data_IF_724329914745
#
_entry.id   IF_724329914745
#
_cell.length_a   1.000
_cell.length_b   1.000
_cell.length_c   1.000
_cell.angle_alpha   90.00
_cell.angle_beta   90.00
_cell.angle_gamma   90.00
#
_symmetry.space_group_name_H-M   'P 1'
#
loop_
_entity.id
_entity.type
_entity.pdbx_description
1 polymer ?
#
# COMPACT_ATOMS: atom_id res chain seq x y z
N UNK A 1 19.60 1.95 -13.61
CA UNK A 1 18.25 1.39 -12.98
C UNK A 1 19.12 1.64 -11.28
N UNK A 2 18.59 3.11 -10.74
CA UNK A 2 19.44 2.98 -9.58
C UNK A 2 19.03 1.72 -8.08
N UNK A 3 20.70 1.71 -7.55
CA UNK A 3 20.79 0.43 -7.08
C UNK A 3 19.62 0.53 -5.89
N UNK A 4 19.26 1.40 -5.06
CA UNK A 4 18.74 1.90 -4.59
C UNK A 4 16.86 0.70 -4.05
N UNK A 5 16.42 0.88 -5.39
CA UNK A 5 15.49 0.32 -5.68
C UNK A 5 15.10 -1.02 -6.27
N UNK A 6 16.57 -1.94 -6.52
CA UNK A 6 16.99 -3.12 -6.37
C UNK A 6 16.16 -3.93 -5.30
N UNK A 7 16.47 -3.32 -3.62
CA UNK A 7 16.20 -4.01 -2.44
C UNK A 7 14.79 -4.23 -2.58
N UNK A 8 13.41 -3.29 -3.04
CA UNK A 8 12.57 -3.59 -3.01
C UNK A 8 11.64 -4.77 -4.10
N UNK A 9 12.43 -4.80 -5.08
CA UNK A 9 12.41 -6.13 -5.95
C UNK A 9 12.77 -6.83 -5.74
N UNK A 10 14.01 -7.17 -4.73
CA UNK A 10 14.30 -8.69 -4.66
C UNK A 10 13.97 -9.42 -3.02
N UNK A 11 13.26 -8.68 -2.28
CA UNK A 11 12.45 -9.14 -1.32
C UNK A 11 11.67 -10.58 -2.08
N UNK A 12 12.09 -11.49 -0.52
CA UNK A 12 11.41 -12.89 -1.12
C UNK A 12 10.26 -12.86 -1.08
N UNK A 13 9.94 -13.78 -2.03
CA UNK A 13 8.68 -14.13 -2.31
C UNK A 13 8.19 -15.08 -1.11
N UNK A 14 7.11 -15.07 -0.20
CA UNK A 14 6.97 -15.86 0.98
C UNK A 14 7.06 -14.77 2.52
N UNK A 15 7.88 -13.83 2.13
CA UNK A 15 8.27 -13.25 3.79
C UNK A 15 6.71 -12.34 4.05
N UNK A 16 6.47 -12.84 5.15
CA UNK A 16 5.29 -11.77 5.90
C UNK A 16 5.49 -10.87 6.06
N UNK A 17 4.73 -9.84 5.97
CA UNK A 17 4.97 -8.25 5.73
C UNK A 17 4.01 -7.72 6.55
N UNK A 18 3.85 -6.92 7.46
CA UNK A 18 3.16 -6.01 7.99
C UNK A 18 2.44 -5.07 6.84
N UNK A 19 1.58 -5.19 6.83
CA UNK A 19 0.55 -3.81 6.32
C UNK A 19 -0.16 -3.09 6.50
N UNK A 20 -0.55 -1.98 5.95
CA UNK A 20 -1.44 -0.94 6.25
C UNK A 20 -2.14 -0.31 5.60
N UNK A 21 -3.65 -0.55 6.00
CA UNK A 21 -4.78 -0.11 5.24
C UNK A 21 -5.28 1.13 5.96
N UNK A 22 -5.17 2.04 5.31
CA UNK A 22 -5.92 3.14 5.82
C UNK A 22 -7.65 3.85 5.00
N UNK A 23 -8.26 4.26 6.10
CA UNK A 23 -9.29 4.29 5.81
C UNK A 23 -10.09 5.66 5.98
N UNK A 24 -9.78 6.27 4.27
CA UNK A 24 -10.90 8.09 4.34
C UNK A 24 -11.76 7.96 4.22
N UNK A 25 -12.09 9.19 5.07
CA UNK A 25 -13.50 9.29 4.78
C UNK A 25 -13.53 10.80 4.30
N UNK A 26 -14.52 11.48 3.80
CA UNK A 26 -15.16 12.75 3.07
C UNK A 26 -15.81 13.28 4.34
N UNK A 27 -16.13 14.71 3.94
CA UNK A 27 -17.21 15.34 5.07
C UNK A 27 -18.57 14.68 5.00
N UNK A 28 -18.87 14.20 4.14
CA UNK A 28 -19.87 13.78 3.78
C UNK A 28 -19.94 11.83 4.32
N UNK A 29 -19.06 11.40 5.47
CA UNK A 29 -18.78 10.32 5.84
C UNK A 29 -18.68 9.45 4.37
N UNK A 30 -18.23 9.59 3.50
CA UNK A 30 -18.25 8.41 2.18
C UNK A 30 -16.55 7.85 2.21
N UNK A 31 -16.37 6.64 2.26
CA UNK A 31 -15.42 5.69 2.20
C UNK A 31 -14.84 6.42 1.03
N UNK A 32 -13.68 6.68 0.63
CA UNK A 32 -12.46 6.02 -0.52
C UNK A 32 -12.37 4.68 -0.84
N UNK A 33 -12.83 3.98 -1.87
CA UNK A 33 -12.15 2.77 -2.35
C UNK A 33 -11.67 3.53 -3.54
N UNK A 34 -10.41 2.02 -3.84
CA UNK A 34 -9.64 2.45 -5.19
C UNK A 34 -10.09 1.51 -6.20
N UNK A 35 -9.99 1.47 -7.04
CA UNK A 35 -9.63 0.16 -8.41
C UNK A 35 -7.82 -0.02 -8.30
N UNK A 36 -8.08 -1.25 -8.00
CA UNK A 36 -6.59 -0.68 -8.72
C UNK A 36 -6.00 -1.28 -10.18
N UNK A 37 -4.68 -1.17 -10.40
CA UNK A 37 -4.22 -0.84 -11.85
C UNK A 37 -3.98 -2.28 -12.45
N UNK A 38 -4.44 -2.57 -13.55
CA UNK A 38 -3.85 -3.68 -14.54
C UNK A 38 -2.40 -3.94 -14.66
N UNK A 39 -1.88 -3.81 -13.44
CA UNK A 39 0.29 -4.38 -13.42
C UNK A 39 0.36 -5.13 -12.71
N UNK A 40 -0.97 -5.93 -11.83
CA UNK A 40 -0.50 -7.17 -11.20
C UNK A 40 -1.39 -7.90 -10.80
N UNK A 41 -1.44 -8.88 -10.11
CA UNK A 41 -2.85 -10.49 -10.08
C UNK A 41 -3.93 -9.59 -9.72
N UNK A 42 -4.15 -9.03 -8.72
CA UNK A 42 -5.26 -8.30 -8.07
C UNK A 42 -5.77 -7.45 -9.50
N UNK A 43 -5.21 -7.00 -10.50
CA UNK A 43 -6.18 -6.07 -11.48
C UNK A 43 -7.45 -5.49 -11.39
N UNK A 44 -7.62 -4.74 -11.14
CA UNK A 44 -9.06 -4.16 -11.82
C UNK A 44 -10.09 -4.27 -10.45
N UNK A 45 -9.81 -5.02 -9.40
CA UNK A 45 -10.19 -5.14 -7.96
C UNK A 45 -10.33 -3.76 -7.17
N UNK A 46 -11.48 -4.01 -6.72
CA UNK A 46 -11.58 -2.98 -5.78
C UNK A 46 -11.17 -3.51 -4.45
N UNK A 47 -10.57 -2.28 -3.85
CA UNK A 47 -10.06 -2.19 -2.25
C UNK A 47 -10.28 -1.13 -1.61
N UNK A 48 -9.73 -0.97 -0.40
CA UNK A 48 -9.37 -0.18 0.82
C UNK A 48 -7.44 0.69 0.32
N UNK A 49 -7.36 1.61 0.46
CA UNK A 49 -6.21 1.84 0.60
C UNK A 49 -4.99 1.90 1.38
N UNK A 50 -3.85 1.07 0.86
CA UNK A 50 -3.18 0.36 1.60
C UNK A 50 -1.87 0.46 0.75
N UNK A 51 -1.07 -0.44 1.61
CA UNK A 51 0.06 -0.83 0.95
C UNK A 51 1.47 -1.45 1.98
N UNK A 52 2.51 -2.02 1.77
CA UNK A 52 3.51 -2.45 2.84
C UNK A 52 3.80 -1.21 3.65
N UNK A 53 4.18 -1.46 4.64
CA UNK A 53 5.07 -0.78 5.93
C UNK A 53 6.32 -0.91 5.43
N UNK A 54 6.99 0.52 5.83
CA UNK A 54 8.79 0.24 5.53
C UNK A 54 9.14 0.36 7.06
N UNK A 55 9.49 -0.61 8.37
CA UNK A 55 9.30 -0.03 9.61
C UNK A 55 10.67 1.27 9.83
N UNK A 56 11.31 1.52 8.86
CA UNK A 56 12.18 2.80 8.59
C UNK A 56 11.51 3.88 8.69
N UNK A 57 10.48 3.74 8.09
CA UNK A 57 9.48 4.92 7.27
C UNK A 57 8.52 5.25 8.54
N UNK A 58 7.71 6.62 8.02
CA UNK A 58 6.80 7.12 9.09
C UNK A 58 5.30 6.84 8.22
N UNK A 59 5.12 5.50 7.53
CA UNK A 59 4.15 4.74 7.12
C UNK A 59 2.57 4.75 7.97
N UNK A 60 2.97 4.50 8.99
CA UNK A 60 1.76 4.26 10.33
C UNK A 60 1.13 5.57 10.22
N UNK A 61 2.28 6.61 10.76
CA UNK A 61 2.09 8.00 11.64
C UNK A 61 1.73 8.56 10.51
N UNK A 62 2.06 8.51 8.98
CA UNK A 62 1.53 9.08 8.05
C UNK A 62 0.17 8.62 7.12
N UNK A 63 0.21 7.58 7.35
CA UNK A 63 -1.08 7.01 6.91
C UNK A 63 -2.50 7.89 6.91
N UNK A 64 -2.35 8.23 8.18
CA UNK A 64 -4.07 8.94 8.42
C UNK A 64 -3.85 10.62 9.27
N UNK A 65 -3.03 11.00 8.68
CA UNK A 65 -2.69 12.36 9.03
C UNK A 65 -3.83 13.83 8.22
#
# INVERSE_FOLDING_TARGET
>A
MNEKWRKYLTEKEGDLKITGIVVCLDDKQRFLIIRRSDIDERAGMWTIPGGHIDEDDRSIESGAV
#
